data_IF_754702281443
#
_entry.id   IF_754702281443
#
_cell.length_a   1.000
_cell.length_b   1.000
_cell.length_c   1.000
_cell.angle_alpha   90.00
_cell.angle_beta   90.00
_cell.angle_gamma   90.00
#
_symmetry.space_group_name_H-M   'P 1'
#
loop_
_entity.id
_entity.type
_entity.pdbx_description
1 polymer ?
#
# COMPACT_ATOMS: atom_id res chain seq x y z
N UNK A 1 18.17 13.03 -14.79
CA UNK A 1 16.66 12.66 -14.58
C UNK A 1 16.38 11.35 -15.60
N UNK A 2 15.34 10.77 -15.36
CA UNK A 2 14.95 9.57 -16.31
C UNK A 2 14.31 10.21 -17.40
N UNK A 3 13.83 11.46 -17.97
CA UNK A 3 13.47 12.03 -19.17
C UNK A 3 14.53 12.40 -20.25
N UNK A 4 15.77 12.61 -19.35
CA UNK A 4 16.89 12.56 -19.93
C UNK A 4 17.74 11.43 -20.96
N UNK A 5 17.58 10.51 -19.88
CA UNK A 5 18.41 8.65 -20.08
C UNK A 5 16.89 8.43 -21.21
N UNK A 6 15.83 8.75 -20.92
CA UNK A 6 14.93 7.95 -22.31
C UNK A 6 14.85 8.70 -23.22
N UNK A 7 15.71 9.76 -23.29
CA UNK A 7 15.85 10.96 -24.66
C UNK A 7 16.74 10.46 -25.43
N UNK A 8 17.71 10.16 -24.81
CA UNK A 8 18.98 9.49 -24.89
C UNK A 8 19.07 7.96 -25.68
N UNK A 9 17.95 6.80 -25.28
CA UNK A 9 17.67 5.91 -25.92
C UNK A 9 16.80 5.73 -26.97
N UNK A 10 15.99 7.08 -27.17
CA UNK A 10 15.72 7.40 -27.88
C UNK A 10 16.14 7.87 -29.69
N UNK A 11 17.28 8.88 -28.83
CA UNK A 11 18.45 8.85 -30.15
C UNK A 11 19.18 7.81 -30.44
N UNK A 12 19.64 6.88 -29.62
CA UNK A 12 20.27 5.95 -29.91
C UNK A 12 19.34 4.17 -30.92
N UNK A 13 18.06 4.54 -30.66
CA UNK A 13 17.00 3.78 -31.19
C UNK A 13 16.97 4.57 -32.67
N UNK A 14 16.99 5.60 -32.67
CA UNK A 14 16.97 6.24 -34.14
C UNK A 14 18.18 6.11 -34.68
N UNK A 15 19.40 6.64 -34.46
CA UNK A 15 20.83 6.43 -35.09
C UNK A 15 21.26 5.12 -35.08
N UNK A 16 20.70 4.21 -34.46
CA UNK A 16 21.65 2.93 -34.31
C UNK A 16 21.03 2.06 -34.89
N UNK A 17 20.99 1.59 -36.46
CA UNK A 17 20.33 0.09 -37.24
C UNK A 17 20.24 -1.36 -36.59
N UNK A 18 21.02 -1.38 -35.70
CA UNK A 18 21.31 -2.95 -35.47
C UNK A 18 20.91 -2.45 -33.56
N UNK A 19 19.97 -1.67 -33.75
CA UNK A 19 19.97 -1.24 -31.61
C UNK A 19 19.39 -2.31 -30.95
N UNK A 20 20.01 -2.95 -30.03
CA UNK A 20 19.31 -4.57 -29.28
C UNK A 20 18.07 -4.33 -28.14
N UNK A 21 17.76 -2.95 -27.75
CA UNK A 21 16.86 -2.74 -26.82
C UNK A 21 18.32 -2.08 -25.32
N UNK A 22 17.67 -2.10 -24.47
CA UNK A 22 18.09 -1.25 -23.36
C UNK A 22 17.93 -1.57 -21.84
N UNK A 23 18.61 -1.74 -21.17
CA UNK A 23 18.45 -1.35 -19.75
C UNK A 23 18.62 0.17 -18.81
N UNK A 24 17.31 0.68 -18.58
CA UNK A 24 17.29 1.82 -17.81
C UNK A 24 17.29 1.00 -15.80
N UNK A 25 18.20 1.40 -15.22
CA UNK A 25 18.31 1.19 -13.89
C UNK A 25 17.64 2.34 -12.92
N UNK A 26 16.77 2.36 -12.41
CA UNK A 26 16.36 3.58 -11.43
C UNK A 26 16.69 3.26 -10.32
N UNK A 27 17.14 4.01 -9.12
CA UNK A 27 17.12 3.83 -7.68
C UNK A 27 15.96 4.83 -7.39
N UNK A 28 15.24 4.57 -6.65
CA UNK A 28 14.09 5.36 -5.82
C UNK A 28 12.97 6.02 -6.71
N UNK A 29 12.30 5.14 -7.41
CA UNK A 29 11.60 5.67 -8.47
C UNK A 29 10.28 6.61 -8.41
N UNK A 30 9.59 6.50 -6.56
CA UNK A 30 8.80 7.64 -6.22
C UNK A 30 9.62 8.91 -5.60
N UNK A 31 10.46 8.88 -5.09
CA UNK A 31 11.41 9.64 -4.76
C UNK A 31 10.80 11.05 -4.95
N UNK A 32 10.52 12.06 -3.92
CA UNK A 32 9.62 13.20 -4.46
C UNK A 32 8.40 13.30 -4.95
N UNK A 33 7.93 12.18 -5.53
CA UNK A 33 6.40 12.31 -6.58
C UNK A 33 5.19 12.10 -5.29
N UNK A 34 4.59 13.47 -6.10
CA UNK A 34 3.43 12.67 -5.42
C UNK A 34 2.30 11.40 -5.59
N UNK A 35 1.62 11.34 -5.10
CA UNK A 35 0.69 9.80 -4.94
C UNK A 35 0.59 9.25 -6.86
N UNK A 36 -0.44 10.68 -6.85
CA UNK A 36 -1.13 10.48 -8.07
C UNK A 36 -0.15 10.70 -9.42
N UNK A 37 0.96 11.73 -9.28
CA UNK A 37 2.10 11.57 -10.57
C UNK A 37 2.81 10.00 -10.72
N UNK A 38 3.16 9.14 -9.41
CA UNK A 38 3.40 8.03 -9.47
C UNK A 38 3.08 6.89 -10.24
N UNK A 39 1.37 6.79 -10.52
CA UNK A 39 0.40 6.02 -10.99
C UNK A 39 0.62 6.78 -12.59
N UNK A 40 0.63 7.96 -13.10
CA UNK A 40 1.04 8.55 -14.32
C UNK A 40 2.33 8.39 -14.76
N UNK A 41 3.47 8.02 -14.26
CA UNK A 41 4.80 7.50 -14.41
C UNK A 41 5.18 6.11 -14.36
N UNK A 42 4.05 5.01 -13.74
CA UNK A 42 4.31 3.84 -13.93
C UNK A 42 3.63 3.74 -15.28
N UNK A 43 2.41 3.92 -15.49
CA UNK A 43 1.84 3.96 -17.39
C UNK A 43 2.76 4.50 -18.22
N UNK A 44 3.44 5.93 -18.12
CA UNK A 44 4.52 6.04 -19.12
C UNK A 44 5.24 5.52 -19.02
N UNK A 45 6.55 5.18 -18.06
CA UNK A 45 7.50 3.72 -18.51
C UNK A 45 6.93 2.46 -19.17
N UNK A 46 5.87 2.36 -18.69
CA UNK A 46 5.61 0.86 -19.16
C UNK A 46 5.07 1.06 -21.06
N UNK A 47 4.35 2.49 -21.53
CA UNK A 47 4.16 2.63 -22.53
C UNK A 47 5.91 2.82 -23.47
N UNK A 48 6.88 3.52 -23.10
CA UNK A 48 8.14 3.80 -23.01
C UNK A 48 9.16 2.97 -23.07
N UNK A 49 8.51 2.16 -22.42
CA UNK A 49 9.44 0.43 -21.99
C UNK A 49 9.39 -0.27 -23.65
N UNK A 50 8.02 -0.34 -24.00
CA UNK A 50 7.67 -0.84 -25.52
C UNK A 50 8.07 -0.24 -26.50
N UNK A 51 7.96 1.06 -26.41
CA UNK A 51 8.43 1.93 -27.56
C UNK A 51 9.99 1.80 -28.31
N UNK A 52 10.87 1.66 -26.99
CA UNK A 52 11.70 1.51 -27.00
C UNK A 52 12.63 0.79 -26.85
N UNK A 53 12.00 -0.70 -26.93
CA UNK A 53 12.74 -2.18 -26.16
C UNK A 53 13.57 -2.04 -25.14
N UNK A 54 13.23 -1.36 -23.69
CA UNK A 54 13.86 -1.25 -22.31
C UNK A 54 13.18 -2.37 -21.76
N UNK A 55 14.14 -2.81 -20.68
CA UNK A 55 14.29 -3.45 -19.71
C UNK A 55 13.94 -2.58 -18.47
N UNK A 56 13.39 -2.21 -17.88
CA UNK A 56 13.69 -1.51 -16.51
C UNK A 56 13.30 -1.92 -15.33
N UNK A 57 14.32 -1.77 -14.84
CA UNK A 57 14.96 -2.14 -13.25
C UNK A 57 14.65 -0.54 -12.26
N UNK A 58 13.87 -0.83 -11.36
CA UNK A 58 13.71 0.47 -10.13
C UNK A 58 13.33 -0.46 -9.20
N UNK A 59 13.72 0.30 -7.88
CA UNK A 59 13.58 0.20 -6.50
C UNK A 59 12.79 1.21 -6.16
N UNK A 60 11.42 0.82 -5.28
CA UNK A 60 10.85 1.47 -4.47
C UNK A 60 10.44 1.27 -3.21
N UNK A 61 9.95 2.26 -2.44
CA UNK A 61 9.07 2.10 -0.81
C UNK A 61 7.81 2.36 -1.17
N UNK A 62 7.05 2.70 -2.18
CA UNK A 62 5.42 2.87 -2.18
C UNK A 62 4.73 2.12 -3.01
N UNK A 63 3.82 2.35 -1.32
CA UNK A 63 2.78 1.04 -1.59
C UNK A 63 1.84 1.38 -2.78
N UNK A 64 1.77 2.57 -3.32
CA UNK A 64 1.09 3.41 -4.56
C UNK A 64 1.42 2.55 -5.94
N UNK A 65 2.97 2.68 -5.98
CA UNK A 65 3.82 1.97 -6.70
C UNK A 65 3.27 0.63 -6.97
N UNK A 66 3.51 -0.04 -6.35
CA UNK A 66 3.33 -1.60 -6.12
C UNK A 66 1.72 -1.68 -6.35
N UNK A 67 0.93 -1.36 -5.29
CA UNK A 67 -0.54 -1.46 -6.18
C UNK A 67 -0.95 -1.03 -7.42
N UNK A 68 -0.55 -0.23 -8.70
CA UNK A 68 -0.05 0.53 -9.48
C UNK A 68 0.40 -1.00 -10.54
N UNK A 69 1.10 -1.38 -10.23
CA UNK A 69 1.91 -2.82 -10.84
C UNK A 69 1.03 -4.13 -10.56
N UNK A 70 0.80 -3.94 -9.88
CA UNK A 70 -0.54 -5.43 -9.64
C UNK A 70 -1.43 -5.17 -10.38
N UNK A 71 -2.07 -3.68 -10.68
CA UNK A 71 -3.08 -3.76 -11.03
C UNK A 71 -3.37 -3.75 -12.93
N UNK A 72 -1.85 -3.19 -13.40
CA UNK A 72 -1.66 -3.39 -14.60
C UNK A 72 -1.22 -5.16 -14.98
N UNK A 73 -0.77 -6.19 -14.12
CA UNK A 73 -0.98 -7.33 -14.45
C UNK A 73 -2.26 -8.39 -14.96
N UNK A 74 -3.36 -7.58 -14.91
CA UNK A 74 -4.32 -8.46 -15.67
C UNK A 74 -4.58 -8.84 -16.62
N UNK A 75 -2.91 -8.84 -17.39
CA UNK A 75 -3.09 -9.19 -18.52
C UNK A 75 -2.69 -10.81 -18.19
N UNK A 76 -2.82 -11.57 -19.79
CA UNK A 76 -2.33 -13.09 -20.47
C UNK A 76 -1.09 -13.12 -19.84
N UNK A 77 -0.37 -12.27 -20.04
CA UNK A 77 1.24 -12.01 -20.14
C UNK A 77 1.52 -10.84 -19.27
N UNK A 78 1.97 -11.30 -17.91
CA UNK A 78 2.23 -10.15 -17.17
C UNK A 78 3.43 -9.58 -17.85
N UNK A 79 3.84 -8.30 -18.02
CA UNK A 79 4.49 -7.62 -18.37
C UNK A 79 5.81 -6.74 -17.45
N UNK A 80 5.50 -6.93 -16.24
CA UNK A 80 5.76 -6.48 -14.36
C UNK A 80 6.01 -7.24 -14.06
N UNK A 81 7.33 -7.86 -13.46
CA UNK A 81 7.38 -8.37 -11.75
C UNK A 81 7.97 -7.59 -10.99
N UNK A 82 7.44 -7.97 -9.91
CA UNK A 82 7.57 -7.75 -8.57
C UNK A 82 8.41 -8.40 -7.65
N UNK A 83 9.77 -7.99 -7.07
CA UNK A 83 10.55 -8.93 -6.21
C UNK A 83 10.80 -8.18 -4.81
N UNK A 84 9.79 -8.19 -3.91
CA UNK A 84 9.81 -7.83 -2.71
C UNK A 84 11.02 -8.42 -1.61
N UNK A 85 11.82 -7.66 -0.38
CA UNK A 85 12.36 -8.20 -0.13
C UNK A 85 11.97 -7.99 1.45
N UNK A 86 12.13 -9.37 1.82
CA UNK A 86 11.38 -9.07 4.06
C UNK A 86 12.66 -9.13 4.12
N UNK A 87 12.51 -8.47 5.46
CA UNK A 87 13.38 -8.80 6.78
C UNK A 87 14.67 -8.24 6.44
N UNK A 88 15.03 -6.72 7.34
CA UNK A 88 15.93 -5.70 7.14
C UNK A 88 17.36 -7.13 7.66
N UNK A 89 17.17 -7.65 8.88
CA UNK A 89 18.26 -8.33 9.48
C UNK A 89 18.94 -9.70 8.67
N UNK A 90 17.94 -10.13 8.00
CA UNK A 90 17.90 -11.67 7.23
C UNK A 90 17.18 -11.35 5.75
N UNK A 91 17.32 -10.66 4.83
CA UNK A 91 16.70 -10.58 3.41
C UNK A 91 16.64 -11.81 2.80
N UNK A 92 15.28 -12.18 2.52
CA UNK A 92 14.32 -12.71 1.39
C UNK A 92 13.27 -12.35 0.84
N UNK A 93 13.46 -12.84 -0.40
CA UNK A 93 12.30 -12.76 -1.32
C UNK A 93 11.17 -13.34 -0.88
N UNK A 94 10.15 -12.47 -0.82
CA UNK A 94 9.03 -13.14 -0.56
C UNK A 94 8.47 -13.58 -2.11
N UNK A 95 8.03 -15.18 -2.03
CA UNK A 95 7.37 -15.65 -3.28
C UNK A 95 6.67 -16.63 -2.84
N UNK A 96 5.42 -16.74 -3.37
CA UNK A 96 4.63 -15.70 -4.46
C UNK A 96 4.60 -14.35 -4.10
N UNK A 97 5.00 -13.07 -4.86
CA UNK A 97 4.82 -11.57 -3.96
C UNK A 97 3.42 -11.86 -4.24
N UNK A 98 2.48 -11.39 -3.16
CA UNK A 98 1.26 -10.59 -3.28
C UNK A 98 1.28 -9.63 -2.92
N UNK A 99 0.17 -8.88 -3.34
CA UNK A 99 -0.13 -7.03 -2.64
C UNK A 99 -0.52 -7.50 -1.50
N UNK A 100 -1.41 -7.88 -0.81
CA UNK A 100 -1.84 -7.96 0.59
C UNK A 100 -0.76 -7.95 1.36
N UNK A 101 0.08 -9.48 1.42
CA UNK A 101 1.36 -9.68 1.83
C UNK A 101 2.13 -8.29 2.20
N UNK A 102 2.74 -7.83 0.95
CA UNK A 102 3.46 -6.83 0.86
C UNK A 102 2.95 -5.55 1.47
N UNK A 103 1.69 -5.14 1.69
CA UNK A 103 1.67 -4.01 2.36
C UNK A 103 1.36 -4.63 3.93
N UNK A 104 0.88 -5.21 4.28
CA UNK A 104 1.03 -6.17 5.77
C UNK A 104 2.59 -5.81 6.92
N UNK A 105 3.32 -6.01 5.46
CA UNK A 105 4.82 -6.20 6.48
C UNK A 105 5.37 -4.62 6.03
N UNK A 106 5.14 -3.95 4.70
CA UNK A 106 5.37 -2.38 5.20
C UNK A 106 4.38 -1.52 6.31
N UNK A 107 3.43 -1.75 6.38
CA UNK A 107 2.28 -1.39 7.28
C UNK A 107 3.13 -2.23 8.87
N UNK A 108 3.87 -3.30 9.35
CA UNK A 108 4.16 -4.02 10.43
C UNK A 108 2.88 -4.66 10.89
N UNK A 109 2.24 -5.41 10.65
CA UNK A 109 0.97 -6.21 10.58
C UNK A 109 1.47 -7.47 11.23
N UNK A 110 1.66 -7.80 12.39
CA UNK A 110 1.82 -8.74 12.75
C UNK A 110 1.30 -10.31 12.07
N UNK A 111 2.14 -11.12 12.24
CA UNK A 111 1.75 -12.27 11.11
C UNK A 111 0.92 -12.98 11.77
N UNK A 112 -0.69 -13.53 11.37
CA UNK A 112 -1.63 -14.43 12.23
C UNK A 112 -2.41 -13.31 12.02
N UNK A 113 -2.60 -11.68 12.19
CA UNK A 113 -3.89 -11.17 11.90
C UNK A 113 -4.18 -11.27 10.83
N UNK A 114 -4.89 -12.82 10.23
CA UNK A 114 -5.46 -12.75 8.82
C UNK A 114 -6.70 -11.61 9.26
N UNK A 115 -6.83 -10.55 8.23
CA UNK A 115 -7.48 -9.17 7.95
C UNK A 115 -9.06 -9.96 7.66
N UNK A 116 -9.44 -10.71 8.17
CA UNK A 116 -10.87 -11.52 8.29
C UNK A 116 -11.77 -10.12 8.41
N UNK A 117 -12.22 -9.99 7.14
CA UNK A 117 -12.69 -8.73 7.33
C UNK A 117 -13.66 -8.43 8.45
N UNK A 118 -13.55 -8.25 9.46
CA UNK A 118 -14.11 -7.81 10.68
C UNK A 118 -14.58 -6.65 10.38
N UNK A 119 -15.63 -5.97 10.13
CA UNK A 119 -16.06 -4.28 10.46
C UNK A 119 -14.96 -3.87 11.17
N UNK A 120 -14.66 -2.55 10.91
CA UNK A 120 -14.01 -1.71 11.54
C UNK A 120 -14.71 -1.51 12.89
N UNK A 121 -13.71 -1.83 14.00
CA UNK A 121 -14.22 -1.62 15.26
C UNK A 121 -13.82 -0.33 15.60
N UNK A 122 -14.58 0.54 16.14
CA UNK A 122 -14.83 1.87 17.12
C UNK A 122 -14.84 1.28 18.44
N UNK A 123 -13.79 1.47 19.17
CA UNK A 123 -13.37 1.36 20.32
C UNK A 123 -13.66 2.86 20.83
N UNK A 124 -14.57 3.16 21.79
CA UNK A 124 -14.99 3.85 23.14
C UNK A 124 -14.58 3.51 24.33
N UNK A 125 -13.32 4.53 24.76
CA UNK A 125 -12.86 4.12 26.46
C UNK A 125 -13.53 5.25 27.36
N UNK A 126 -13.83 4.61 28.31
CA UNK A 126 -14.68 5.23 29.18
C UNK A 126 -13.44 5.28 30.95
N UNK A 127 -13.57 6.59 31.30
CA UNK A 127 -12.56 6.45 33.27
C UNK A 127 -13.11 5.30 33.52
N UNK A 128 -14.75 5.05 33.99
CA UNK A 128 -15.07 3.97 35.20
C UNK A 128 -16.46 3.89 34.25
N UNK A 129 -16.91 2.56 34.91
CA UNK A 129 -18.37 1.58 34.43
C UNK A 129 -19.51 2.61 34.34
N UNK A 130 -19.62 3.75 35.43
CA UNK A 130 -20.74 4.42 35.45
C UNK A 130 -20.96 5.18 34.49
N UNK A 131 -19.60 6.06 33.82
CA UNK A 131 -19.51 6.75 32.52
C UNK A 131 -20.64 5.61 31.61
N UNK A 132 -19.64 4.11 31.29
CA UNK A 132 -20.07 3.26 30.03
C UNK A 132 -21.34 2.98 30.28
N UNK A 133 -22.07 2.94 31.53
CA UNK A 133 -23.45 2.59 31.64
C UNK A 133 -24.36 3.51 31.19
N UNK A 134 -23.89 4.97 31.82
CA UNK A 134 -24.67 5.99 31.13
C UNK A 134 -24.78 6.42 29.25
N UNK A 135 -23.28 6.16 29.11
CA UNK A 135 -23.21 5.50 27.24
C UNK A 135 -24.24 4.53 26.87
N UNK A 136 -24.21 3.69 27.16
CA UNK A 136 -24.84 2.16 26.81
C UNK A 136 -26.46 2.95 27.10
N UNK A 137 -26.59 3.27 28.23
CA UNK A 137 -28.38 3.96 28.36
C UNK A 137 -28.66 4.94 26.77
N UNK A 138 -27.84 5.72 26.98
CA UNK A 138 -28.12 7.20 25.69
C UNK A 138 -28.06 6.10 24.25
N UNK A 139 -26.95 4.95 24.24
CA UNK A 139 -26.76 3.99 22.95
C UNK A 139 -26.74 3.02 22.82
N UNK A 140 -27.95 2.53 22.97
CA UNK A 140 -28.78 0.98 23.54
C UNK A 140 -28.59 0.10 21.89
N UNK A 141 -28.44 -1.05 22.44
CA UNK A 141 -27.76 -2.26 21.29
C UNK A 141 -27.94 -1.91 19.88
N UNK A 142 -29.55 -1.53 20.15
CA UNK A 142 -30.14 -1.23 18.94
C UNK A 142 -29.78 -0.23 18.01
N UNK A 143 -29.44 0.92 18.48
CA UNK A 143 -28.83 1.89 17.80
C UNK A 143 -27.13 2.03 17.49
N UNK A 144 -26.54 0.99 18.36
CA UNK A 144 -25.15 0.29 17.81
C UNK A 144 -24.88 -0.37 16.60
N UNK A 145 -25.99 -1.25 16.52
CA UNK A 145 -26.61 -2.33 15.45
C UNK A 145 -27.05 -1.67 14.56
N UNK A 146 -27.78 -0.63 14.20
CA UNK A 146 -28.10 -0.09 13.15
C UNK A 146 -26.67 1.01 12.59
N UNK A 147 -25.69 1.39 13.25
CA UNK A 147 -25.04 2.28 12.94
C UNK A 147 -24.09 1.42 12.09
N UNK A 148 -24.20 0.17 12.69
CA UNK A 148 -23.24 -0.90 12.51
C UNK A 148 -23.45 -1.52 10.62
N UNK A 149 -24.55 -1.63 10.50
CA UNK A 149 -25.66 -1.80 9.55
C UNK A 149 -25.20 -1.07 8.24
N UNK A 150 -25.33 0.65 8.61
CA UNK A 150 -25.25 1.40 7.84
C UNK A 150 -23.52 1.85 7.12
N UNK A 151 -22.87 1.57 8.58
CA UNK A 151 -21.69 2.36 8.17
C UNK A 151 -20.20 1.24 7.76
N UNK A 152 -21.02 -0.02 8.26
CA UNK A 152 -20.02 -1.43 8.92
C UNK A 152 -18.92 -0.98 9.38
N UNK A 153 -19.31 -0.36 10.34
CA UNK A 153 -18.62 0.04 12.21
C UNK A 153 -19.07 -0.74 13.15
N UNK A 154 -18.14 -1.72 13.93
CA UNK A 154 -18.58 -2.05 15.12
C UNK A 154 -18.68 -1.30 16.01
N UNK A 155 -19.42 -0.72 17.28
CA UNK A 155 -18.89 0.40 18.15
C UNK A 155 -18.72 -1.03 19.86
N UNK A 156 -17.39 -0.92 20.19
CA UNK A 156 -17.10 -1.49 21.48
C UNK A 156 -16.59 -0.47 22.54
N UNK A 157 -17.58 -0.48 23.41
CA UNK A 157 -17.24 0.49 25.34
C UNK A 157 -16.90 -0.33 25.59
N UNK A 158 -15.98 0.29 26.03
CA UNK A 158 -14.83 -0.18 26.78
C UNK A 158 -14.47 0.61 28.14
N UNK A 159 -14.58 0.37 29.93
CA UNK A 159 -14.41 0.65 30.65
C UNK A 159 -12.47 0.96 31.35
N UNK A 160 -12.28 1.75 31.46
CA UNK A 160 -10.40 1.78 31.83
C UNK A 160 -10.27 1.59 33.41
N UNK A 161 -10.95 2.17 34.23
CA UNK A 161 -10.99 2.19 35.75
C UNK A 161 -9.72 3.51 35.85
N UNK A 162 -9.46 4.23 35.14
CA UNK A 162 -8.36 4.81 34.95
C UNK A 162 -8.74 6.36 34.93
N UNK A 163 -8.35 7.35 35.39
CA UNK A 163 -8.57 8.93 35.69
C UNK A 163 -8.27 9.66 34.15
N UNK A 164 -8.89 10.44 33.70
CA UNK A 164 -9.06 11.15 32.50
C UNK A 164 -7.69 11.54 31.95
N UNK A 165 -6.27 11.99 32.88
CA UNK A 165 -4.98 12.25 32.50
C UNK A 165 -4.79 10.96 32.06
N UNK A 166 -5.30 9.50 32.62
CA UNK A 166 -4.46 8.56 31.92
C UNK A 166 -4.99 7.81 30.39
N UNK A 167 -5.95 8.55 30.38
CA UNK A 167 -6.96 8.62 28.72
C UNK A 167 -6.54 9.24 27.56
N UNK A 168 -5.54 10.23 28.43
CA UNK A 168 -5.21 11.39 26.78
C UNK A 168 -3.94 10.89 26.54
N UNK A 169 -3.28 9.55 27.31
CA UNK A 169 -1.83 9.14 26.53
C UNK A 169 -2.12 7.75 26.26
N UNK A 170 -3.45 7.29 25.82
CA UNK A 170 -3.13 5.90 25.07
C UNK A 170 -3.46 6.12 23.87
#
# INVERSE_FOLDING_TARGET
SIATALASFQMLKRDWSDYPGGLLVIDELDSGLHPHAIRRLVKKLEEVSEQLDLQIIATSHSPILIQSLFSSTSSRTPKNSISYLMDTAAPYVMDPPSLQGIVDDMEQVPPGIVNTKSPPSLRVYFEDEEAKEIFDLLVPAYTKRQLGKVNGVSIKAISLGVGCDSLANL
#
